data_IF_525498624048
#
_entry.id   IF_525498624048
#
_cell.length_a   1.000
_cell.length_b   1.000
_cell.length_c   1.000
_cell.angle_alpha   90.00
_cell.angle_beta   90.00
_cell.angle_gamma   90.00
#
_symmetry.space_group_name_H-M   'P 1'
#
loop_
_entity.id
_entity.type
_entity.pdbx_description
1 polymer ?
#
# COMPACT_ATOMS: atom_id res chain seq x y z
N UNK A 1 30.89 -38.15 -6.71
CA UNK A 1 29.68 -37.13 -6.52
C UNK A 1 29.69 -35.17 -6.70
N UNK A 2 29.35 -35.03 -7.30
CA UNK A 2 29.97 -33.47 -7.98
C UNK A 2 29.06 -32.70 -6.24
N UNK A 3 29.68 -31.79 -6.20
CA UNK A 3 29.79 -31.07 -4.79
C UNK A 3 28.90 -29.58 -5.43
N UNK A 4 27.30 -29.80 -5.56
CA UNK A 4 26.96 -28.68 -5.66
C UNK A 4 26.75 -27.88 -4.24
N UNK A 5 26.31 -26.74 -4.67
CA UNK A 5 25.51 -25.83 -3.47
C UNK A 5 24.00 -25.55 -3.22
N UNK A 6 23.48 -25.80 -2.69
CA UNK A 6 22.13 -25.94 -2.62
C UNK A 6 21.54 -24.54 -1.60
N UNK A 7 20.53 -24.02 -2.53
CA UNK A 7 20.31 -22.54 -1.44
C UNK A 7 18.94 -22.37 -1.79
N UNK A 8 17.94 -22.60 -0.94
CA UNK A 8 16.48 -22.05 -1.00
C UNK A 8 15.61 -22.88 -2.22
N UNK A 9 16.17 -23.83 -3.32
CA UNK A 9 15.73 -24.69 -3.58
C UNK A 9 16.78 -24.44 -5.30
N UNK A 10 17.31 -23.59 -5.28
CA UNK A 10 18.23 -23.09 -6.33
C UNK A 10 19.36 -24.04 -6.11
N UNK A 11 19.83 -25.08 -6.99
CA UNK A 11 20.80 -26.05 -7.16
C UNK A 11 21.90 -25.78 -8.41
N UNK A 12 22.55 -25.62 -7.55
CA UNK A 12 24.11 -24.82 -8.86
C UNK A 12 25.47 -25.64 -8.84
N UNK A 13 25.48 -26.31 -9.69
CA UNK A 13 26.70 -26.97 -9.66
C UNK A 13 28.08 -26.28 -10.61
N UNK A 14 29.08 -26.75 -9.26
CA UNK A 14 30.29 -25.90 -9.80
C UNK A 14 31.51 -27.00 -10.19
N UNK A 15 31.54 -27.74 -11.14
CA UNK A 15 32.48 -28.27 -11.29
C UNK A 15 34.23 -27.90 -11.30
N UNK A 16 34.81 -28.34 -10.87
CA UNK A 16 36.18 -28.31 -10.85
C UNK A 16 36.83 -27.02 -9.70
N UNK A 17 36.03 -26.70 -9.53
CA UNK A 17 36.19 -25.11 -8.39
C UNK A 17 36.70 -25.76 -6.85
N UNK A 18 37.95 -25.04 -6.56
CA UNK A 18 38.72 -25.29 -5.12
C UNK A 18 37.96 -24.83 -3.76
N UNK A 19 38.07 -24.94 -2.53
CA UNK A 19 36.77 -24.75 -1.51
C UNK A 19 37.12 -23.23 -1.60
N UNK A 20 38.21 -22.67 -2.12
CA UNK A 20 38.21 -21.18 -1.87
C UNK A 20 37.48 -20.27 -2.74
N UNK A 21 37.12 -20.79 -3.96
CA UNK A 21 36.80 -20.81 -5.14
C UNK A 21 34.96 -20.90 -5.26
N UNK A 22 34.73 -22.03 -4.57
CA UNK A 22 33.43 -22.12 -3.72
C UNK A 22 33.16 -21.07 -3.15
N UNK A 23 33.53 -20.43 -1.96
CA UNK A 23 33.33 -19.47 -1.55
C UNK A 23 33.31 -18.22 -2.07
N UNK A 24 34.20 -17.90 -2.99
CA UNK A 24 34.15 -16.53 -3.84
C UNK A 24 32.84 -16.59 -4.27
N UNK A 25 32.55 -17.94 -5.50
CA UNK A 25 31.23 -17.65 -6.17
C UNK A 25 30.21 -17.82 -5.17
N UNK A 26 29.96 -18.38 -4.08
CA UNK A 26 28.71 -18.70 -3.49
C UNK A 26 28.34 -17.07 -2.71
N UNK A 27 29.50 -16.01 -2.45
CA UNK A 27 29.51 -15.05 -2.20
C UNK A 27 29.04 -13.96 -2.94
N UNK A 28 29.63 -14.03 -4.22
CA UNK A 28 28.87 -13.42 -5.59
C UNK A 28 27.55 -13.96 -6.03
N UNK A 29 27.25 -15.10 -6.26
CA UNK A 29 26.03 -15.47 -6.47
C UNK A 29 24.71 -14.81 -5.32
N UNK A 30 25.03 -14.98 -4.29
CA UNK A 30 24.47 -14.26 -3.38
C UNK A 30 23.98 -13.09 -3.37
N UNK A 31 25.26 -12.55 -3.50
CA UNK A 31 24.85 -11.05 -3.70
C UNK A 31 24.48 -10.80 -4.87
N UNK A 32 24.28 -11.50 -6.08
CA UNK A 32 23.83 -11.15 -7.94
C UNK A 32 22.04 -11.49 -7.18
N UNK A 33 21.75 -12.31 -6.05
CA UNK A 33 20.06 -12.94 -5.84
C UNK A 33 19.71 -11.39 -5.33
N UNK A 34 20.37 -11.17 -4.20
CA UNK A 34 20.11 -10.09 -3.54
C UNK A 34 19.95 -8.67 -4.24
N UNK A 35 20.81 -8.21 -5.15
CA UNK A 35 20.44 -7.49 -5.87
C UNK A 35 19.02 -7.64 -6.54
N UNK A 36 19.33 -9.04 -7.44
CA UNK A 36 18.08 -9.00 -8.66
C UNK A 36 16.96 -8.95 -7.43
N UNK A 37 16.59 -9.42 -6.18
CA UNK A 37 15.13 -9.22 -5.34
C UNK A 37 14.86 -7.64 -4.97
N UNK A 38 16.10 -6.87 -5.11
CA UNK A 38 15.80 -5.34 -4.49
C UNK A 38 15.42 -4.80 -5.75
N UNK A 39 15.94 -4.97 -6.52
CA UNK A 39 15.34 -4.55 -8.47
C UNK A 39 14.05 -5.08 -8.75
N UNK A 40 13.27 -6.30 -8.50
CA UNK A 40 12.19 -6.84 -8.76
C UNK A 40 10.96 -5.95 -7.95
N UNK A 41 11.92 -5.44 -6.54
CA UNK A 41 10.93 -4.69 -5.95
C UNK A 41 10.66 -3.41 -6.14
N UNK A 42 11.82 -2.83 -6.54
CA UNK A 42 11.84 -1.44 -6.89
C UNK A 42 10.70 -1.29 -7.50
N UNK A 43 10.78 -2.55 -8.78
CA UNK A 43 9.98 -1.78 -10.03
C UNK A 43 8.36 -2.02 -9.65
N UNK A 44 7.78 -3.06 -8.72
CA UNK A 44 6.54 -3.41 -8.29
C UNK A 44 6.21 -2.06 -7.52
N UNK A 45 7.38 -1.87 -6.44
CA UNK A 45 7.28 -0.38 -5.58
C UNK A 45 6.76 0.48 -7.60
N UNK A 46 7.86 1.16 -7.65
CA UNK A 46 7.52 2.20 -9.16
C UNK A 46 5.73 2.05 -9.78
N UNK A 47 5.69 0.43 -9.73
CA UNK A 47 4.19 0.63 -10.17
C UNK A 47 3.05 0.84 -9.82
N UNK A 48 3.17 0.58 -8.45
CA UNK A 48 2.46 1.58 -7.51
C UNK A 48 2.03 2.81 -7.54
N UNK A 49 3.14 3.50 -7.32
CA UNK A 49 2.93 4.60 -7.21
C UNK A 49 2.64 4.99 -8.62
N UNK A 50 2.63 4.91 -9.67
CA UNK A 50 2.05 4.78 -11.42
C UNK A 50 0.56 4.85 -10.69
N UNK A 51 -0.17 3.33 -9.93
CA UNK A 51 -1.47 3.33 -9.53
C UNK A 51 -2.05 4.44 -9.28
N UNK A 52 -1.30 4.70 -8.13
CA UNK A 52 -1.76 5.91 -7.07
C UNK A 52 -2.14 7.08 -7.64
N UNK A 53 -1.05 7.30 -8.34
CA UNK A 53 -1.09 8.46 -9.01
C UNK A 53 -2.21 8.70 -10.50
N UNK A 54 -2.57 7.44 -10.56
CA UNK A 54 -3.56 7.52 -11.84
C UNK A 54 -5.02 7.33 -11.09
N UNK A 55 -5.10 6.93 -10.02
CA UNK A 55 -6.13 6.65 -9.32
C UNK A 55 -6.68 8.58 -8.55
N UNK A 56 -5.16 9.65 -8.44
CA UNK A 56 -5.54 10.59 -8.13
C UNK A 56 -5.82 11.49 -9.14
N UNK A 57 -5.13 11.03 -10.22
CA UNK A 57 -5.44 11.90 -11.72
C UNK A 57 -7.36 11.85 -12.18
N UNK A 58 -7.48 10.44 -11.96
CA UNK A 58 -9.18 9.95 -12.47
C UNK A 58 -9.88 10.73 -10.89
N UNK A 59 -9.63 11.04 -9.93
CA UNK A 59 -10.58 11.56 -9.20
C UNK A 59 -10.84 12.89 -9.44
N UNK A 60 -9.84 13.53 -10.00
CA UNK A 60 -9.82 15.42 -10.03
C UNK A 60 -10.46 15.53 -11.25
N UNK A 61 -10.05 14.15 -12.56
CA UNK A 61 -10.65 14.78 -13.99
C UNK A 61 -11.84 15.13 -13.64
N UNK A 62 -12.47 13.66 -13.01
CA UNK A 62 -13.79 13.43 -13.54
C UNK A 62 -14.17 13.09 -12.45
N UNK A 63 -14.79 13.84 -11.59
CA UNK A 63 -15.70 13.90 -10.28
C UNK A 63 -16.55 12.30 -10.19
N UNK A 64 -17.13 11.89 -11.35
CA UNK A 64 -17.72 10.87 -11.53
C UNK A 64 -17.51 9.33 -11.13
N UNK A 65 -15.87 9.16 -11.50
CA UNK A 65 -15.04 7.97 -11.63
C UNK A 65 -14.77 7.81 -10.59
N UNK A 66 -14.97 8.20 -9.36
CA UNK A 66 -14.84 7.68 -7.99
C UNK A 66 -14.38 6.29 -7.58
N UNK A 67 -15.64 5.04 -8.28
CA UNK A 67 -15.45 4.17 -8.52
C UNK A 67 -14.02 3.44 -9.40
N UNK A 68 -13.79 4.26 -10.22
CA UNK A 68 -12.62 3.53 -11.09
C UNK A 68 -11.32 3.97 -10.14
N UNK A 69 -11.18 5.22 -8.80
CA UNK A 69 -10.63 5.83 -8.69
C UNK A 69 -10.33 5.05 -7.10
N UNK A 70 -11.19 4.60 -6.78
CA UNK A 70 -11.19 3.17 -5.83
C UNK A 70 -10.68 1.96 -5.99
N UNK A 71 -11.15 1.88 -6.98
CA UNK A 71 -10.42 0.20 -7.43
C UNK A 71 -8.78 0.60 -8.05
N UNK A 72 -8.67 1.59 -7.85
CA UNK A 72 -7.17 1.85 -8.10
C UNK A 72 -6.57 2.08 -7.34
N UNK A 73 -6.84 2.52 -6.24
CA UNK A 73 -6.08 2.67 -4.86
C UNK A 73 -6.23 1.49 -3.97
N UNK A 74 -7.87 0.55 -4.01
CA UNK A 74 -7.68 -0.82 -3.41
C UNK A 74 -6.35 -1.47 -4.07
N UNK A 75 -5.95 -1.66 -5.18
CA UNK A 75 -5.53 -2.41 -6.25
C UNK A 75 -3.70 -1.89 -5.49
N UNK A 76 -3.33 -0.90 -5.17
CA UNK A 76 -2.20 -0.51 -4.73
C UNK A 76 -2.03 -0.50 -3.42
N UNK A 77 -2.98 -0.70 -2.26
CA UNK A 77 -3.06 -0.51 -1.31
C UNK A 77 -2.67 -2.45 -0.88
N UNK A 78 -2.85 -3.44 -1.79
CA UNK A 78 -3.14 -4.63 -1.53
C UNK A 78 -1.40 -4.87 -1.82
N UNK A 79 -1.08 -4.12 -2.87
CA UNK A 79 0.62 -4.71 -3.45
C UNK A 79 1.24 -3.97 -2.21
N UNK A 80 1.24 -3.04 -1.39
CA UNK A 80 1.69 -2.29 -0.33
C UNK A 80 1.48 -2.83 0.88
N UNK A 81 0.58 -3.52 1.12
CA UNK A 81 -0.07 -4.43 2.70
C UNK A 81 0.96 -5.86 2.25
N UNK A 82 1.49 -6.21 1.27
CA UNK A 82 2.62 -7.61 0.86
C UNK A 82 3.84 -7.10 1.05
N UNK A 83 4.49 -5.94 1.10
CA UNK A 83 6.10 -5.55 1.33
C UNK A 83 6.00 -4.48 2.17
N UNK A 84 5.30 -3.98 2.51
CA UNK A 84 5.17 -3.37 3.90
C UNK A 84 3.98 -3.41 5.16
N UNK A 85 4.83 -2.88 6.01
CA UNK A 85 3.79 -3.10 7.53
C UNK A 85 2.69 -1.97 7.35
N UNK A 86 1.58 -2.12 8.04
CA UNK A 86 0.11 -1.23 8.39
C UNK A 86 0.56 0.26 8.76
N UNK A 87 1.73 0.24 8.56
CA UNK A 87 2.26 1.42 9.22
C UNK A 87 3.27 2.76 8.43
N UNK A 88 3.10 2.45 7.26
CA UNK A 88 3.97 2.44 6.29
C UNK A 88 3.36 3.64 5.71
N UNK A 89 4.05 5.14 5.76
CA UNK A 89 3.43 6.14 4.57
C UNK A 89 2.28 6.04 3.03
N UNK A 90 2.83 4.69 2.46
CA UNK A 90 2.08 4.75 1.09
C UNK A 90 1.21 3.74 1.66
N UNK A 91 1.10 2.83 2.53
CA UNK A 91 0.22 2.07 3.15
C UNK A 91 -1.08 3.02 3.63
N UNK A 92 -0.77 3.74 4.66
CA UNK A 92 -1.69 4.93 5.12
C UNK A 92 -1.91 6.01 3.99
N UNK A 93 -1.55 6.49 3.21
CA UNK A 93 -1.64 7.33 1.85
C UNK A 93 -2.46 6.19 1.44
N UNK A 94 -2.58 5.19 0.77
CA UNK A 94 -3.37 4.60 0.06
C UNK A 94 -5.03 4.62 0.76
N UNK A 95 -4.91 4.08 2.43
CA UNK A 95 -6.36 4.12 3.14
C UNK A 95 -7.09 5.76 3.14
N UNK A 96 -6.15 6.67 2.92
CA UNK A 96 -6.68 8.00 3.24
C UNK A 96 -7.35 8.45 2.28
N UNK A 97 -6.49 7.70 0.70
CA UNK A 97 -7.49 8.30 -0.86
C UNK A 97 -8.57 7.23 -0.66
N UNK A 98 -8.33 6.00 -0.65
CA UNK A 98 -9.78 4.73 0.01
C UNK A 98 -11.28 6.14 0.44
N UNK A 99 -10.65 6.29 1.52
CA UNK A 99 -11.93 7.09 2.47
C UNK A 99 -12.42 7.98 1.61
N UNK A 100 -11.27 9.19 0.78
CA UNK A 100 -11.73 10.46 0.33
C UNK A 100 -12.70 9.67 -1.31
N UNK A 101 -12.27 8.44 -1.61
CA UNK A 101 -13.01 7.83 -3.32
C UNK A 101 -14.77 8.17 -2.28
N UNK A 102 -14.89 7.07 -1.22
CA UNK A 102 -15.86 6.61 -0.86
C UNK A 102 -16.89 7.81 0.14
N UNK A 103 -16.73 8.46 0.47
CA UNK A 103 -16.83 9.90 1.20
C UNK A 103 -17.64 11.03 -0.25
N UNK A 104 -16.92 10.63 -1.37
CA UNK A 104 -17.09 11.10 -2.95
C UNK A 104 -18.19 10.50 -3.37
N UNK A 105 -18.71 9.22 -3.14
CA UNK A 105 -19.15 8.22 -3.78
C UNK A 105 -20.86 8.41 -2.51
N UNK A 106 -20.48 8.69 -0.95
CA UNK A 106 -21.51 8.67 -0.60
C UNK A 106 -22.19 10.12 -0.30
N UNK A 107 -21.64 11.24 -0.85
CA UNK A 107 -22.76 12.49 -1.14
C UNK A 107 -23.72 12.18 -2.43
N UNK A 108 -22.98 11.01 -3.01
CA UNK A 108 -23.96 11.17 -4.93
C UNK A 108 -25.04 9.78 -4.56
N UNK A 109 -24.78 9.03 -3.90
CA UNK A 109 -25.62 7.81 -3.88
C UNK A 109 -26.02 7.48 -2.49
N UNK A 110 -27.25 7.35 -2.30
CA UNK A 110 -28.15 6.67 -1.04
C UNK A 110 -28.22 5.50 -0.80
N UNK A 111 -26.84 4.68 -1.05
CA UNK A 111 -26.66 3.25 -0.42
C UNK A 111 -26.32 3.56 0.65
N UNK A 112 -26.83 3.03 1.49
CA UNK A 112 -26.52 3.24 3.08
C UNK A 112 -25.52 2.08 3.48
N UNK A 113 -25.22 1.03 2.24
CA UNK A 113 -23.76 0.32 2.46
C UNK A 113 -22.53 0.74 2.52
N UNK A 114 -22.44 1.81 1.62
CA UNK A 114 -21.43 2.24 0.76
C UNK A 114 -20.76 3.48 2.01
N UNK A 115 -22.05 3.66 2.86
CA UNK A 115 -21.50 4.84 3.84
C UNK A 115 -21.25 4.25 5.00
N UNK A 116 -21.44 2.52 5.09
CA UNK A 116 -20.75 1.52 6.07
C UNK A 116 -19.27 1.43 6.12
N UNK A 117 -19.24 1.05 4.91
CA UNK A 117 -17.97 0.29 4.41
C UNK A 117 -16.66 2.13 4.21
N UNK A 118 -17.21 3.24 3.86
CA UNK A 118 -16.25 4.70 3.68
C UNK A 118 -16.43 4.50 5.41
N UNK A 119 -16.88 4.80 6.66
CA UNK A 119 -16.62 4.62 8.02
C UNK A 119 -16.03 3.70 8.35
N UNK A 120 -15.81 2.20 7.55
CA UNK A 120 -14.73 1.28 8.57
C UNK A 120 -13.49 1.68 7.96
N UNK A 121 -12.98 2.55 7.01
CA UNK A 121 -12.23 2.64 6.30
C UNK A 121 -11.44 4.05 6.46
N UNK A 122 -12.38 5.03 6.86
CA UNK A 122 -11.80 6.26 7.93
C UNK A 122 -11.38 5.54 8.87
N UNK A 123 -12.20 4.92 10.01
CA UNK A 123 -11.78 4.69 11.32
C UNK A 123 -10.67 3.78 11.42
N UNK A 124 -10.25 3.03 10.47
CA UNK A 124 -8.76 1.80 10.73
C UNK A 124 -8.00 3.13 9.81
N UNK A 125 -8.21 4.28 8.79
CA UNK A 125 -6.75 5.11 8.83
C UNK A 125 -6.60 5.68 10.12
N UNK A 126 -7.55 6.02 10.37
CA UNK A 126 -7.49 6.94 12.09
C UNK A 126 -6.58 6.14 12.75
N UNK A 127 -7.20 5.21 13.18
CA UNK A 127 -6.70 4.19 14.41
C UNK A 127 -5.01 4.18 13.63
N UNK A 128 -4.46 3.91 12.69
CA UNK A 128 -3.33 4.12 12.35
C UNK A 128 -2.82 4.66 12.04
N UNK A 129 -2.76 6.39 12.05
CA UNK A 129 -2.29 7.52 12.24
C UNK A 129 -2.04 7.62 13.36
N UNK A 130 -3.02 7.26 14.55
CA UNK A 130 -2.59 7.79 15.75
C UNK A 130 -1.56 7.02 16.23
N UNK A 131 -1.58 5.98 15.83
CA UNK A 131 -0.34 4.87 16.47
C UNK A 131 0.76 5.23 15.66
N UNK A 132 1.07 5.50 14.38
CA UNK A 132 2.36 5.79 13.56
C UNK A 132 3.21 7.39 13.53
N UNK A 133 2.10 8.87 13.96
CA UNK A 133 2.93 9.66 14.02
C UNK A 133 2.93 10.31 15.41
N UNK A 134 4.64 10.51 15.45
CA UNK A 134 4.43 11.69 16.79
C UNK A 134 3.38 12.43 17.09
N UNK A 135 2.91 12.56 18.54
CA UNK A 135 2.00 13.66 18.53
C UNK A 135 2.54 15.65 18.39
N UNK A 136 3.49 15.76 18.66
CA UNK A 136 3.68 17.10 17.79
C UNK A 136 4.15 17.72 16.43
N UNK A 137 3.17 16.37 15.37
CA UNK A 137 3.89 16.65 13.80
C UNK A 137 1.89 17.42 13.29
N UNK A 138 2.53 18.97 13.07
CA UNK A 138 1.25 19.48 12.59
C UNK A 138 0.79 18.91 11.21
N UNK A 139 1.30 17.96 11.02
CA UNK A 139 0.85 16.88 9.50
C UNK A 139 -0.04 15.91 10.08
N UNK A 140 0.37 15.42 11.53
CA UNK A 140 -0.69 14.90 12.60
C UNK A 140 -2.05 14.89 12.49
N UNK A 141 -2.19 16.51 12.93
CA UNK A 141 -3.01 17.31 13.17
C UNK A 141 -3.87 17.82 12.12
N UNK A 142 -3.44 18.11 11.35
CA UNK A 142 -3.85 18.37 9.57
C UNK A 142 -5.05 17.18 8.95
N UNK A 143 -4.31 15.44 8.93
CA UNK A 143 -4.64 14.41 8.77
C UNK A 143 -5.63 13.89 9.63
N UNK A 144 -5.41 14.37 10.80
CA UNK A 144 -6.46 13.56 11.92
C UNK A 144 -8.01 14.18 11.73
N UNK A 145 -7.27 15.95 11.40
CA UNK A 145 -8.70 16.56 11.30
C UNK A 145 -9.51 16.30 10.43
N UNK A 146 -8.96 15.62 8.84
CA UNK A 146 -9.62 15.71 7.54
C UNK A 146 -10.49 14.24 8.29
N UNK A 147 -9.67 13.23 8.07
CA UNK A 147 -10.41 12.01 8.35
C UNK A 147 -11.27 12.22 9.71
N UNK A 148 -11.52 12.90 10.51
CA UNK A 148 -12.41 12.89 11.66
C UNK A 148 -13.42 14.32 10.92
N UNK A 149 -13.18 14.73 10.50
CA UNK A 149 -14.72 15.73 9.50
C UNK A 149 -15.21 14.56 8.67
N UNK A 150 -13.96 13.76 7.77
CA UNK A 150 -15.00 13.07 6.74
C UNK A 150 -16.14 11.63 7.82
N UNK A 151 -15.00 10.99 8.69
CA UNK A 151 -16.09 10.40 10.03
C UNK A 151 -17.80 10.93 10.41
N UNK A 152 -17.13 12.29 10.53
CA UNK A 152 -18.51 12.93 11.03
C UNK A 152 -19.69 13.35 10.16
N UNK A 153 -19.31 13.27 8.34
CA UNK A 153 -20.10 13.73 7.82
C UNK A 153 -20.75 12.30 7.17
N UNK A 154 -19.92 11.49 7.32
CA UNK A 154 -20.58 10.38 6.60
C UNK A 154 -21.74 9.67 8.54
N UNK A 155 -21.14 10.39 9.57
CA UNK A 155 -22.63 9.30 10.43
C UNK A 155 -23.64 10.50 10.49
N UNK A 156 -23.47 11.96 9.91
CA UNK A 156 -24.48 12.71 9.66
C UNK A 156 -24.97 11.86 8.64
N UNK A 157 -24.77 11.54 7.18
CA UNK A 157 -25.13 10.82 6.27
C UNK A 157 -26.18 9.66 6.59
N UNK A 158 -25.27 8.96 7.75
CA UNK A 158 -26.04 7.69 8.10
C UNK A 158 -27.44 8.17 8.75
N UNK A 159 -27.24 9.04 9.81
CA UNK A 159 -28.42 9.49 11.18
C UNK A 159 -29.48 9.73 9.91
N UNK A 160 -29.35 10.96 8.78
CA UNK A 160 -29.99 11.89 8.66
C UNK A 160 -31.17 10.89 7.28
N UNK A 161 -30.60 9.28 7.07
CA UNK A 161 -31.39 8.56 6.22
C UNK A 161 -31.83 7.18 6.84
N UNK A 162 -31.44 7.29 8.28
CA UNK A 162 -32.16 6.38 9.05
C UNK A 162 -33.01 6.44 9.74
#
# INVERSE_FOLDING_TARGET
>A
MPKGIDFGGNHCHLFGASNSQLKDHSFWFIKGLTLHEIHQKQQLLSQNDQILNLGTFVARLEADQFDVALGLYMRALEIYREHFTERHPEVLTSNQNIAHCFRAMATKCVEKQLWQDALEFCQQALKIYEDVLPSDSTERESILKSLKNDMNQLLELIKSNT
#
